data_IF_786667213481
#
_entry.id   IF_786667213481
#
_cell.length_a   1.000
_cell.length_b   1.000
_cell.length_c   1.000
_cell.angle_alpha   90.00
_cell.angle_beta   90.00
_cell.angle_gamma   90.00
#
_symmetry.space_group_name_H-M   'P 1'
#
loop_
_entity.id
_entity.type
_entity.pdbx_description
1 polymer ?
#
# COMPACT_ATOMS: atom_id res chain seq x y z
N UNK A 1 12.13 -12.52 -8.43
CA UNK A 1 13.07 -11.78 -6.92
C UNK A 1 11.85 -12.24 -5.63
N UNK A 2 10.82 -12.60 -6.08
CA UNK A 2 10.11 -13.28 -5.24
C UNK A 2 8.79 -14.19 -5.65
N UNK A 3 10.08 -15.46 -6.16
CA UNK A 3 9.54 -16.93 -6.42
C UNK A 3 9.00 -17.76 -5.34
N UNK A 4 7.46 -18.50 -4.88
CA UNK A 4 7.37 -19.11 -4.31
C UNK A 4 6.78 -17.85 -3.01
N UNK A 5 6.57 -17.23 -3.47
CA UNK A 5 5.99 -16.29 -1.94
C UNK A 5 4.52 -15.43 -2.57
N UNK A 6 4.14 -15.90 -1.24
CA UNK A 6 2.80 -15.25 -1.46
C UNK A 6 2.61 -13.61 -1.24
N UNK A 7 2.06 -12.97 -1.00
CA UNK A 7 1.80 -11.47 -0.84
C UNK A 7 -0.20 -10.70 -1.07
N UNK A 8 -0.47 -10.28 -0.08
CA UNK A 8 -1.54 -9.59 -0.22
C UNK A 8 -0.86 -8.29 -0.21
N UNK A 9 -1.89 -7.68 -0.99
CA UNK A 9 -2.20 -6.10 -1.82
C UNK A 9 -3.45 -5.48 -1.30
N UNK A 10 -3.43 -4.74 -0.06
CA UNK A 10 -4.53 -4.01 -0.19
C UNK A 10 -4.83 -2.81 -1.47
N UNK A 11 -6.34 -2.52 -1.75
CA UNK A 11 -6.47 -1.20 -2.74
C UNK A 11 -5.47 -1.99 -4.07
N UNK A 12 -5.69 -3.23 -4.01
CA UNK A 12 -4.77 -3.48 -5.55
C UNK A 12 -5.50 -3.42 -6.89
N UNK A 13 -6.79 -2.99 -7.17
CA UNK A 13 -7.78 -3.15 -8.11
C UNK A 13 -7.20 -2.11 -9.10
N UNK A 14 -6.49 -0.91 -8.97
CA UNK A 14 -6.24 0.44 -9.43
C UNK A 14 -4.72 1.42 -8.98
N UNK A 15 -4.38 2.20 -9.87
CA UNK A 15 -3.37 3.09 -9.68
C UNK A 15 -2.07 2.13 -8.98
N UNK A 16 -1.23 2.96 -7.55
CA UNK A 16 -0.04 1.93 -7.76
C UNK A 16 -0.79 1.00 -6.67
N UNK A 17 -1.28 0.54 -6.20
CA UNK A 17 -1.89 -0.76 -5.61
C UNK A 17 -2.18 -2.19 -6.90
N UNK A 18 -2.18 -1.89 -8.07
CA UNK A 18 -2.65 -2.50 -9.42
C UNK A 18 -1.09 -2.51 -9.66
N UNK A 19 -0.45 -1.46 -10.11
CA UNK A 19 0.66 -1.20 -10.43
C UNK A 19 1.85 -2.29 -9.73
N UNK A 20 1.87 -2.71 -7.88
CA UNK A 20 2.64 -3.71 -6.99
C UNK A 20 2.05 -5.47 -7.36
N UNK A 21 0.96 -5.34 -7.34
CA UNK A 21 0.13 -6.44 -8.05
C UNK A 21 0.78 -6.90 -9.33
N UNK A 22 0.68 -6.19 -10.36
CA UNK A 22 1.66 -6.96 -11.75
C UNK A 22 2.83 -7.26 -10.85
N UNK A 23 3.73 -6.15 -10.75
CA UNK A 23 4.73 -6.13 -10.28
C UNK A 23 5.57 -7.34 -9.92
N UNK A 24 4.54 -7.59 -8.46
CA UNK A 24 4.57 -9.24 -7.86
C UNK A 24 4.85 -10.33 -8.64
N UNK A 25 3.77 -10.13 -9.11
CA UNK A 25 2.95 -11.54 -10.12
C UNK A 25 4.18 -11.81 -11.44
N UNK A 26 4.86 -10.76 -11.99
CA UNK A 26 6.09 -10.74 -13.27
C UNK A 26 7.01 -11.51 -12.07
N UNK A 27 7.24 -11.25 -11.00
CA UNK A 27 8.37 -11.80 -10.18
C UNK A 27 8.51 -12.75 -9.83
N UNK A 28 7.21 -13.55 -9.72
CA UNK A 28 7.19 -14.72 -9.09
C UNK A 28 6.24 -14.95 -7.80
N UNK A 29 5.84 -14.22 -7.50
CA UNK A 29 4.67 -14.38 -6.46
C UNK A 29 3.14 -14.79 -7.10
N UNK A 30 2.55 -15.67 -5.84
CA UNK A 30 1.13 -15.39 -5.90
C UNK A 30 0.60 -14.24 -5.19
N UNK A 31 -0.09 -13.84 -5.28
CA UNK A 31 -0.99 -12.26 -5.20
C UNK A 31 -2.34 -12.53 -4.76
N UNK A 32 -3.03 -12.25 -3.51
CA UNK A 32 -4.14 -11.65 -3.19
C UNK A 32 -4.68 -10.21 -3.16
N UNK A 33 -5.50 -10.35 -4.04
CA UNK A 33 -5.71 -8.52 -4.23
C UNK A 33 -6.99 -8.11 -3.30
N UNK A 34 -6.59 -7.34 -2.56
CA UNK A 34 -8.28 -6.50 -2.21
C UNK A 34 -8.77 -4.99 -2.77
N UNK A 35 -9.83 -5.56 -2.60
CA UNK A 35 -10.44 -4.04 -3.10
C UNK A 35 -11.85 -3.99 -2.77
N UNK A 36 -12.44 -2.71 -2.89
CA UNK A 36 -13.91 -2.01 -1.83
C UNK A 36 -15.04 -2.53 -2.40
N UNK A 37 -14.97 -3.25 -3.60
CA UNK A 37 -16.78 -3.76 -4.39
C UNK A 37 -15.60 -4.87 -5.11
N UNK A 38 -16.78 -5.92 -5.07
CA UNK A 38 -16.19 -7.34 -5.99
C UNK A 38 -16.33 -6.83 -7.19
N UNK A 39 -16.75 -5.99 -7.45
CA UNK A 39 -17.34 -5.48 -9.51
C UNK A 39 -15.82 -4.88 -9.65
N UNK A 40 -15.14 -4.61 -8.99
CA UNK A 40 -13.84 -3.74 -9.36
C UNK A 40 -12.90 -4.84 -9.30
N UNK A 41 -12.75 -5.88 -8.12
CA UNK A 41 -11.85 -6.86 -8.04
C UNK A 41 -11.90 -7.90 -9.20
N UNK A 42 -13.34 -8.07 -9.41
CA UNK A 42 -13.34 -9.15 -10.86
C UNK A 42 -13.11 -8.73 -12.05
N UNK A 43 -13.02 -7.06 -12.47
CA UNK A 43 -12.51 -6.48 -13.39
C UNK A 43 -10.98 -6.29 -13.28
N UNK A 44 -10.13 -6.39 -12.32
CA UNK A 44 -8.78 -6.28 -11.94
C UNK A 44 -8.29 -7.64 -12.74
N UNK A 45 -9.30 -8.53 -11.84
CA UNK A 45 -8.62 -9.99 -12.09
C UNK A 45 -8.78 -10.63 -13.28
N UNK A 46 -9.67 -9.86 -14.10
CA UNK A 46 -9.69 -10.38 -15.68
C UNK A 46 -8.85 -9.85 -16.65
N UNK A 47 -8.50 -8.60 -16.08
CA UNK A 47 -7.12 -7.86 -16.57
C UNK A 47 -6.26 -8.61 -16.62
N UNK A 48 -5.67 -8.92 -15.15
CA UNK A 48 -4.37 -9.76 -15.14
C UNK A 48 -4.42 -10.75 -15.78
N UNK A 49 -4.90 -11.78 -15.43
CA UNK A 49 -5.57 -12.83 -16.34
C UNK A 49 -5.56 -13.17 -18.05
N UNK A 50 -5.94 -11.88 -18.34
CA UNK A 50 -5.67 -11.52 -20.10
C UNK A 50 -4.07 -11.34 -20.11
N UNK A 51 -3.36 -10.35 -19.30
CA UNK A 51 -1.82 -10.41 -19.53
C UNK A 51 -1.11 -11.77 -19.32
N UNK A 52 -1.77 -12.37 -18.56
CA UNK A 52 -0.75 -13.95 -18.25
C UNK A 52 -1.78 -14.49 -17.38
N UNK A 53 -2.32 -15.70 -18.17
CA UNK A 53 -3.36 -16.85 -17.42
C UNK A 53 -2.84 -17.64 -16.63
N UNK A 54 -1.13 -17.64 -16.54
CA UNK A 54 -0.37 -18.57 -15.49
C UNK A 54 -0.26 -17.98 -13.94
N UNK A 55 -0.17 -16.67 -14.29
CA UNK A 55 -0.40 -15.72 -12.55
C UNK A 55 -1.39 -16.46 -11.87
N UNK A 56 -0.76 -17.07 -10.82
CA UNK A 56 -1.67 -17.64 -9.47
C UNK A 56 -2.03 -15.46 -8.73
N UNK A 57 -3.18 -15.39 -9.01
CA UNK A 57 -4.15 -14.76 -8.87
C UNK A 57 -5.35 -14.74 -7.84
N UNK A 58 -5.09 -13.92 -6.63
CA UNK A 58 -6.96 -14.43 -6.67
C UNK A 58 -7.58 -13.09 -5.85
N UNK A 59 -8.54 -12.62 -5.59
CA UNK A 59 -9.31 -10.91 -5.24
C UNK A 59 -10.49 -11.40 -4.36
N UNK A 60 -10.01 -10.46 -3.21
CA UNK A 60 -11.38 -10.50 -2.21
C UNK A 60 -11.71 -8.96 -1.75
N UNK A 61 -12.50 -8.86 -1.58
CA UNK A 61 -13.51 -7.28 -1.44
C UNK A 61 -13.61 -7.31 0.51
N UNK A 62 -12.95 -7.42 1.52
CA UNK A 62 -13.06 -7.32 2.75
C UNK A 62 -13.45 -5.77 3.27
N UNK A 63 -14.37 -5.54 4.07
CA UNK A 63 -14.16 -4.39 4.88
C UNK A 63 -12.80 -4.05 5.62
N UNK A 64 -11.99 -3.26 5.03
CA UNK A 64 -10.43 -3.22 5.59
C UNK A 64 -10.47 -2.46 7.36
N UNK A 65 -12.27 -2.18 7.64
CA UNK A 65 -11.88 -1.52 8.81
C UNK A 65 -12.98 -2.42 9.86
N UNK A 66 -12.92 -3.22 9.59
CA UNK A 66 -13.37 -4.64 10.22
C UNK A 66 -12.50 -5.22 10.53
N UNK A 67 -11.94 -5.80 11.69
CA UNK A 67 -10.87 -6.61 12.07
C UNK A 67 -11.10 -7.94 11.77
N UNK A 68 -12.04 -8.95 12.04
CA UNK A 68 -12.54 -9.99 11.74
C UNK A 68 -13.01 -10.41 10.41
N UNK A 69 -13.38 -9.43 9.33
CA UNK A 69 -13.35 -9.13 7.88
C UNK A 69 -11.80 -10.01 7.45
N UNK A 70 -11.26 -8.77 7.59
CA UNK A 70 -9.99 -8.94 7.96
C UNK A 70 -9.07 -10.04 7.95
N UNK A 71 -9.54 -10.64 8.94
CA UNK A 71 -8.68 -11.90 9.49
C UNK A 71 -9.20 -12.94 8.51
N UNK A 72 -10.26 -13.38 8.31
CA UNK A 72 -11.07 -14.36 7.87
C UNK A 72 -10.54 -14.33 6.16
N UNK A 73 -10.24 -13.17 5.54
CA UNK A 73 -9.95 -12.77 4.20
C UNK A 73 -8.36 -13.43 3.91
N UNK A 74 -7.50 -12.88 5.28
CA UNK A 74 -5.77 -13.38 4.83
C UNK A 74 -5.92 -14.44 5.30
N UNK A 75 -6.98 -15.42 6.20
CA UNK A 75 -7.25 -16.74 6.36
C UNK A 75 -7.66 -17.32 4.82
N UNK A 76 -7.91 -16.83 4.33
CA UNK A 76 -9.00 -17.39 2.96
C UNK A 76 -7.74 -17.71 1.72
N UNK A 77 -6.62 -16.72 1.85
CA UNK A 77 -5.33 -16.29 1.66
C UNK A 77 -4.38 -17.32 1.82
N UNK A 78 -4.32 -17.53 3.28
CA UNK A 78 -3.33 -18.66 3.70
C UNK A 78 -3.88 -20.22 3.21
N UNK A 79 -5.24 -20.21 2.92
CA UNK A 79 -6.29 -21.45 2.71
C UNK A 79 -5.41 -22.10 1.41
N UNK A 80 -5.52 -20.68 0.39
CA UNK A 80 -5.80 -21.00 -1.02
C UNK A 80 -4.30 -21.14 -1.78
N UNK A 81 -3.27 -20.45 -0.74
CA UNK A 81 -1.79 -20.63 -1.52
C UNK A 81 -0.43 -20.91 -0.16
N UNK A 82 -1.31 -21.35 0.56
CA UNK A 82 -0.45 -22.00 1.74
C UNK A 82 0.35 -21.39 2.86
N UNK A 83 0.54 -19.95 2.55
CA UNK A 83 1.32 -19.15 3.42
C UNK A 83 0.76 -17.77 3.24
N UNK A 84 1.52 -16.90 3.79
CA UNK A 84 1.16 -15.21 3.83
C UNK A 84 2.92 -14.82 4.24
N UNK A 85 3.50 -14.68 3.38
CA UNK A 85 5.18 -13.77 3.59
C UNK A 85 4.95 -12.15 2.87
N UNK A 86 4.23 -11.96 2.47
CA UNK A 86 4.00 -10.34 2.57
C UNK A 86 2.70 -9.95 2.13
N UNK A 87 2.60 -8.52 3.56
CA UNK A 87 1.23 -7.93 3.33
C UNK A 87 1.69 -6.47 3.12
N UNK A 88 1.20 -5.90 1.98
CA UNK A 88 1.16 -4.49 1.41
C UNK A 88 -0.44 -4.27 1.62
N UNK A 89 -0.13 -3.02 3.10
CA UNK A 89 -1.27 -1.99 3.10
C UNK A 89 -1.14 -0.88 2.39
N UNK A 90 -1.68 -0.72 1.83
CA UNK A 90 -1.77 0.07 0.67
C UNK A 90 -3.22 0.93 -0.19
N UNK A 91 -4.52 0.46 0.57
CA UNK A 91 -5.63 0.94 0.69
C UNK A 91 -5.49 2.34 1.43
N UNK A 92 -6.14 3.17 0.77
CA UNK A 92 -6.59 4.81 1.61
C UNK A 92 -7.47 5.38 0.86
N UNK A 93 -7.75 6.58 1.49
CA UNK A 93 -8.36 7.71 0.83
C UNK A 93 -7.96 9.13 1.18
N UNK A 94 -7.76 10.53 0.37
CA UNK A 94 -7.56 11.66 0.42
C UNK A 94 -8.25 12.40 1.07
N UNK A 95 -7.89 13.72 1.34
CA UNK A 95 -8.94 14.60 1.62
C UNK A 95 -8.25 16.08 1.24
N UNK A 96 -8.91 17.41 0.81
CA UNK A 96 -8.38 18.45 0.61
C UNK A 96 -9.02 19.75 0.98
N UNK A 97 -9.76 19.34 2.00
CA UNK A 97 -11.05 20.04 2.27
C UNK A 97 -10.40 21.27 3.42
N UNK A 98 -10.56 22.37 3.23
CA UNK A 98 -10.20 23.35 4.57
C UNK A 98 -10.25 23.16 5.71
N UNK A 99 -9.89 23.32 6.83
CA UNK A 99 -10.10 23.29 8.51
C UNK A 99 -11.62 23.46 8.57
N UNK A 100 -12.02 24.81 8.33
CA UNK A 100 -13.40 25.28 8.37
C UNK A 100 -14.47 24.86 7.77
N UNK A 101 -14.00 23.73 6.65
CA UNK A 101 -15.40 22.74 6.06
C UNK A 101 -14.96 21.51 6.75
N UNK A 102 -14.12 21.22 7.31
CA UNK A 102 -13.74 19.68 7.68
C UNK A 102 -14.52 19.19 8.74
N UNK A 103 -15.40 18.05 8.07
CA UNK A 103 -16.04 17.75 9.34
C UNK A 103 -15.53 16.35 10.09
N UNK A 104 -15.68 16.55 11.38
CA UNK A 104 -15.24 14.94 12.15
C UNK A 104 -15.45 14.03 11.56
N UNK A 105 -16.84 13.56 10.91
CA UNK A 105 -17.29 12.59 10.50
C UNK A 105 -15.84 11.88 9.33
N UNK A 106 -15.94 13.06 8.14
CA UNK A 106 -14.59 13.17 7.31
C UNK A 106 -13.46 12.59 8.00
N UNK A 107 -12.71 13.53 9.42
CA UNK A 107 -11.54 12.93 9.77
C UNK A 107 -11.91 11.97 10.62
N UNK A 108 -12.63 11.13 10.79
CA UNK A 108 -13.08 9.57 11.03
C UNK A 108 -12.94 8.98 10.43
N UNK A 109 -13.40 9.10 9.12
CA UNK A 109 -13.29 7.71 7.89
C UNK A 109 -11.77 7.76 7.64
N UNK A 110 -11.32 9.16 7.47
CA UNK A 110 -9.78 8.63 6.78
C UNK A 110 -8.82 7.85 7.95
N UNK A 111 -8.77 8.37 9.41
CA UNK A 111 -8.46 7.58 10.18
C UNK A 111 -8.52 6.20 10.03
N UNK A 112 -10.06 5.59 9.95
CA UNK A 112 -10.42 4.34 9.88
C UNK A 112 -9.71 3.77 8.48
N UNK A 113 -9.97 4.35 7.49
CA UNK A 113 -9.59 3.25 6.25
C UNK A 113 -7.96 3.88 6.37
N UNK A 114 -7.16 4.94 6.54
CA UNK A 114 -6.02 4.88 6.67
C UNK A 114 -5.13 4.40 7.69
N UNK A 115 -5.49 4.67 8.76
CA UNK A 115 -4.65 3.83 10.20
C UNK A 115 -5.09 2.56 10.45
N UNK A 116 -6.58 2.02 10.87
CA UNK A 116 -6.85 1.07 11.43
C UNK A 116 -7.04 -0.10 10.39
N UNK A 117 -7.05 0.30 9.41
CA UNK A 117 -7.27 -0.68 8.21
C UNK A 117 -5.65 -1.32 8.07
N UNK A 118 -4.55 -0.41 8.00
CA UNK A 118 -3.20 -0.92 8.15
C UNK A 118 -2.98 -1.53 9.15
N UNK A 119 -3.44 -1.19 10.66
CA UNK A 119 -3.54 -1.95 11.46
C UNK A 119 -4.17 -3.29 11.93
N UNK A 120 -5.28 -3.43 11.05
CA UNK A 120 -5.81 -4.51 10.60
C UNK A 120 -5.26 -5.53 10.54
N UNK A 121 -4.58 -4.80 9.12
CA UNK A 121 -3.85 -5.80 8.19
C UNK A 121 -2.69 -6.25 8.94
N UNK A 122 -1.69 -5.55 9.53
CA UNK A 122 -0.83 -5.74 10.07
C UNK A 122 -1.18 -7.23 11.26
N UNK A 123 -1.66 -6.56 11.95
CA UNK A 123 -2.61 -7.80 13.42
C UNK A 123 -2.83 -9.08 12.95
N UNK A 124 -3.65 -8.79 11.38
CA UNK A 124 -4.10 -10.17 10.77
C UNK A 124 -3.05 -11.46 10.14
N UNK A 125 -1.69 -10.71 9.91
CA UNK A 125 -1.11 -11.04 9.26
C UNK A 125 0.57 -11.71 9.77
N UNK A 126 0.20 -11.39 11.32
CA UNK A 126 1.16 -11.48 12.41
C UNK A 126 1.67 -12.81 12.88
N UNK A 127 0.29 -13.59 13.14
CA UNK A 127 0.23 -14.78 13.66
C UNK A 127 0.89 -15.66 12.72
N UNK A 128 0.57 -15.51 11.57
CA UNK A 128 0.85 -16.33 10.48
C UNK A 128 2.44 -16.30 10.12
N UNK A 129 3.15 -14.91 9.69
CA UNK A 129 4.45 -14.35 10.08
C UNK A 129 5.60 -14.88 10.87
N UNK A 130 4.76 -14.45 12.40
CA UNK A 130 5.61 -15.27 13.57
C UNK A 130 5.84 -17.24 13.48
N UNK A 131 4.76 -17.84 12.89
CA UNK A 131 4.72 -19.20 13.02
C UNK A 131 5.95 -19.45 12.25
N UNK A 132 5.90 -18.64 11.13
CA UNK A 132 6.89 -19.22 9.82
C UNK A 132 8.49 -18.81 10.34
N UNK A 133 8.29 -17.68 11.18
CA UNK A 133 9.86 -17.10 11.44
C UNK A 133 10.51 -15.68 10.35
N UNK A 134 9.38 -15.49 9.83
CA UNK A 134 9.73 -14.02 8.44
C UNK A 134 8.45 -13.56 7.98
N UNK A 135 8.63 -12.69 7.93
CA UNK A 135 7.74 -12.00 6.80
C UNK A 135 7.78 -10.70 6.69
N UNK A 136 7.40 -9.94 5.75
CA UNK A 136 7.41 -8.77 5.52
C UNK A 136 5.92 -7.91 5.46
N UNK A 137 5.93 -6.75 6.20
CA UNK A 137 4.51 -5.97 6.11
C UNK A 137 5.35 -4.71 5.78
N UNK A 138 4.68 -4.15 4.34
CA UNK A 138 5.26 -2.20 4.00
C UNK A 138 3.61 -2.01 3.50
N UNK A 139 4.05 -0.28 4.26
CA UNK A 139 2.85 -0.10 4.50
C UNK A 139 2.97 1.25 3.39
N UNK A 140 2.02 1.52 2.78
CA UNK A 140 1.87 2.92 1.87
C UNK A 140 1.50 4.33 2.77
N UNK A 141 2.78 5.28 2.77
CA UNK A 141 2.94 6.24 3.14
C UNK A 141 2.61 7.45 2.77
N UNK A 142 2.79 8.48 2.64
CA UNK A 142 2.74 9.48 1.18
C UNK A 142 4.14 10.85 1.82
N UNK A 143 4.66 11.35 1.13
CA UNK A 143 5.36 12.92 0.67
C UNK A 143 5.16 13.76 1.90
N UNK A 144 3.39 13.74 2.18
CA UNK A 144 2.72 14.85 3.21
C UNK A 144 2.68 14.29 4.27
N UNK A 145 3.66 12.87 5.29
CA UNK A 145 3.40 12.76 6.01
C UNK A 145 4.87 12.83 6.69
N UNK A 146 6.41 13.79 5.84
CA UNK A 146 7.01 14.35 6.32
C UNK A 146 6.85 15.86 6.75
N UNK A 147 5.94 16.19 5.54
CA UNK A 147 5.84 17.78 5.53
C UNK A 147 4.53 18.37 5.91
N UNK A 148 3.35 18.01 6.26
CA UNK A 148 2.46 17.70 6.02
C UNK A 148 1.70 18.15 4.43
N UNK A 149 0.38 19.34 4.45
CA UNK A 149 -0.26 19.84 3.31
C UNK A 149 -1.12 21.04 3.72
N UNK A 150 -1.58 21.91 2.89
CA UNK A 150 -1.77 23.30 3.03
C UNK A 150 -3.64 22.64 3.78
N UNK A 151 -3.55 21.99 3.09
CA UNK A 151 -5.78 21.62 3.28
C UNK A 151 -5.68 20.26 3.50
N UNK A 152 -6.97 19.65 4.20
CA UNK A 152 -7.35 18.23 4.36
C UNK A 152 -6.41 17.09 5.16
N UNK A 153 -5.90 17.91 6.48
CA UNK A 153 -5.30 17.45 7.29
C UNK A 153 -5.23 16.04 7.91
N UNK A 154 -6.47 15.57 7.66
CA UNK A 154 -6.95 14.35 8.11
C UNK A 154 -5.81 13.22 7.40
N UNK A 155 -5.44 13.57 6.41
CA UNK A 155 -4.91 12.67 5.36
C UNK A 155 -3.36 13.02 5.91
N UNK A 156 -2.26 14.32 5.73
CA UNK A 156 -1.27 14.04 6.24
C UNK A 156 -1.30 13.22 7.91
N UNK A 157 -2.09 13.66 8.59
CA UNK A 157 -2.34 12.98 10.02
C UNK A 157 -2.51 11.48 9.72
N UNK A 158 -3.24 10.93 9.37
CA UNK A 158 -3.10 9.25 9.45
C UNK A 158 -2.14 9.01 8.47
N UNK A 159 -0.73 9.62 7.53
CA UNK A 159 0.65 9.16 6.71
C UNK A 159 1.31 9.64 8.15
N UNK A 160 1.57 10.25 8.71
CA UNK A 160 2.47 10.28 10.14
C UNK A 160 1.86 9.27 11.14
N UNK A 161 0.51 8.92 11.15
CA UNK A 161 0.47 7.65 12.34
C UNK A 161 0.14 6.13 11.47
N UNK A 162 0.86 6.15 10.14
CA UNK A 162 1.53 5.16 9.31
C UNK A 162 2.83 5.14 9.70
N UNK A 163 3.24 6.24 9.64
CA UNK A 163 5.37 5.74 9.92
C UNK A 163 4.93 5.90 11.34
N UNK A 164 3.86 5.81 12.17
CA UNK A 164 4.53 6.05 13.53
C UNK A 164 4.34 4.37 13.90
N UNK A 165 3.14 3.68 13.55
CA UNK A 165 3.08 2.26 13.46
C UNK A 165 3.86 1.44 12.87
N UNK A 166 4.69 1.78 11.36
CA UNK A 166 5.85 1.29 10.92
C UNK A 166 6.84 1.15 11.92
N UNK A 167 7.53 2.20 12.34
CA UNK A 167 8.45 2.29 13.41
C UNK A 167 8.30 1.49 14.54
N UNK A 168 7.07 0.92 14.94
CA UNK A 168 6.57 0.80 16.29
C UNK A 168 6.78 -0.77 16.17
N UNK A 169 5.98 -1.23 14.78
CA UNK A 169 6.26 -2.44 14.74
C UNK A 169 7.13 -3.01 14.22
N UNK A 170 7.93 -2.57 13.70
CA UNK A 170 9.54 -2.90 13.14
C UNK A 170 10.60 -3.48 14.38
N UNK A 171 10.29 -2.62 15.01
CA UNK A 171 10.94 -2.61 16.70
C UNK A 171 10.16 -4.22 17.28
N UNK A 172 8.73 -4.23 17.45
CA UNK A 172 8.04 -5.75 18.28
C UNK A 172 8.13 -6.57 17.07
N UNK A 173 8.17 -6.24 16.06
CA UNK A 173 8.06 -7.89 15.17
C UNK A 173 9.99 -8.03 14.76
N UNK A 174 10.81 -7.18 14.98
CA UNK A 174 11.80 -7.45 14.75
C UNK A 174 12.20 -8.94 15.06
N UNK A 175 12.33 -9.52 16.49
CA UNK A 175 12.85 -10.65 16.69
C UNK A 175 11.59 -11.83 16.53
N UNK A 176 10.86 -11.57 16.06
CA UNK A 176 10.04 -12.71 15.36
C UNK A 176 10.67 -13.23 13.52
N UNK A 177 11.42 -12.15 13.18
CA UNK A 177 11.79 -12.28 11.63
C UNK A 177 11.04 -11.29 10.72
N UNK A 178 10.13 -10.85 11.25
CA UNK A 178 9.56 -10.12 10.68
C UNK A 178 9.80 -8.61 10.08
N UNK A 179 10.04 -8.60 8.96
CA UNK A 179 10.39 -6.17 8.68
C UNK A 179 9.19 -5.77 8.52
N UNK A 180 9.32 -4.71 8.73
CA UNK A 180 8.23 -3.72 8.37
C UNK A 180 8.67 -2.29 8.27
N UNK A 181 7.91 -1.84 7.02
CA UNK A 181 8.65 -0.47 5.94
C UNK A 181 7.61 0.09 5.83
N UNK A 182 7.79 1.06 5.26
CA UNK A 182 7.03 2.38 4.38
C UNK A 182 7.03 2.89 3.24
N UNK A 183 6.29 2.74 2.26
CA UNK A 183 6.86 3.81 1.11
C UNK A 183 6.01 5.10 1.18
N UNK A 184 6.73 6.38 1.00
CA UNK A 184 6.19 7.44 1.15
C UNK A 184 6.15 7.96 -0.69
N UNK A 185 4.92 7.61 -1.24
CA UNK A 185 5.25 8.29 -2.64
C UNK A 185 4.77 9.92 -2.79
N UNK A 186 5.50 10.23 -3.83
CA UNK A 186 5.63 12.14 -4.10
C UNK A 186 4.00 11.95 -5.03
N UNK A 187 4.20 12.65 -5.90
CA UNK A 187 2.81 13.14 -7.17
C UNK A 187 2.53 12.12 -7.84
N UNK A 188 2.00 10.85 -7.92
CA UNK A 188 2.06 9.83 -9.36
C UNK A 188 0.89 9.60 -10.12
N UNK A 189 1.38 9.68 -11.15
CA UNK A 189 0.31 9.10 -12.64
C UNK A 189 -1.04 8.55 -11.84
N UNK A 190 -1.86 8.57 -11.01
CA UNK A 190 -2.95 7.91 -10.79
C UNK A 190 -3.96 8.05 -11.97
N UNK A 191 -5.06 7.44 -11.98
CA UNK A 191 -6.48 7.43 -13.06
C UNK A 191 -6.36 9.15 -12.90
N UNK A 192 -6.91 9.83 -11.44
CA UNK A 192 -7.07 10.86 -10.78
C UNK A 192 -6.20 12.06 -11.48
N UNK A 193 -4.79 11.71 -11.53
CA UNK A 193 -3.98 12.77 -11.92
C UNK A 193 -4.01 12.66 -13.82
N UNK A 194 -3.79 11.37 -14.20
CA UNK A 194 -4.01 11.03 -15.54
C UNK A 194 -5.32 12.15 -16.19
N UNK A 195 -6.43 12.01 -15.92
CA UNK A 195 -7.67 13.14 -16.13
C UNK A 195 -7.79 14.30 -15.97
N UNK A 196 -6.38 14.92 -15.36
CA UNK A 196 -5.87 16.50 -15.20
C UNK A 196 -5.96 17.31 -16.50
N UNK A 197 -6.00 18.49 -16.58
CA UNK A 197 -5.46 19.11 -17.93
C UNK A 197 -4.20 19.27 -17.47
N UNK A 198 -3.46 19.48 -19.02
CA UNK A 198 -1.82 19.24 -18.95
C UNK A 198 -1.16 20.69 -18.41
N UNK A 199 -1.60 21.41 -18.45
CA UNK A 199 -1.06 22.66 -17.41
C UNK A 199 -1.65 22.48 -16.23
N UNK A 200 -2.50 21.56 -16.00
CA UNK A 200 -2.39 21.42 -14.59
C UNK A 200 -1.56 20.49 -14.12
N UNK A 201 -1.26 19.28 -14.52
CA UNK A 201 0.28 18.56 -14.42
C UNK A 201 1.25 19.03 -14.68
N UNK A 202 1.74 20.53 -15.36
CA UNK A 202 3.11 21.01 -15.40
C UNK A 202 2.99 21.65 -14.63
N UNK A 203 1.92 22.35 -13.84
CA UNK A 203 1.68 23.38 -12.29
C UNK A 203 2.41 22.69 -11.57
N UNK A 204 1.72 21.10 -11.10
CA UNK A 204 2.04 20.29 -10.36
C UNK A 204 3.42 20.28 -10.38
N UNK A 205 3.82 19.43 -11.37
CA UNK A 205 5.45 18.94 -11.41
C UNK A 205 6.14 20.01 -11.65
N UNK A 206 6.33 21.04 -11.83
CA UNK A 206 7.12 22.01 -11.70
C UNK A 206 8.40 22.66 -10.64
N UNK A 207 7.74 22.64 -9.30
CA UNK A 207 8.41 22.57 -8.01
C UNK A 207 9.24 21.02 -7.44
N UNK A 208 9.14 20.03 -8.44
CA UNK A 208 9.47 18.46 -8.05
C UNK A 208 11.17 18.74 -8.87
N UNK A 209 12.21 18.33 -8.46
CA UNK A 209 13.41 18.83 -8.84
C UNK A 209 13.38 17.72 -10.15
N UNK A 210 12.99 16.20 -10.21
CA UNK A 210 12.89 15.96 -11.49
C UNK A 210 11.76 16.57 -12.58
N UNK A 211 11.56 17.39 -12.39
CA UNK A 211 10.44 18.05 -13.62
C UNK A 211 9.56 17.14 -13.81
N UNK A 212 9.25 16.37 -13.31
CA UNK A 212 7.96 15.49 -13.56
C UNK A 212 7.20 14.70 -12.27
N UNK A 213 6.01 14.22 -12.80
CA UNK A 213 5.13 13.33 -11.60
C UNK A 213 5.91 11.85 -11.87
N UNK A 214 5.82 11.36 -10.85
CA UNK A 214 6.15 9.85 -10.81
C UNK A 214 5.47 8.54 -11.30
N UNK A 215 5.46 7.66 -11.83
CA UNK A 215 4.52 6.65 -12.41
C UNK A 215 4.24 5.83 -10.91
N UNK A 216 3.15 5.09 -11.38
CA UNK A 216 2.84 4.43 -10.47
C UNK A 216 4.25 2.96 -10.43
N UNK A 217 4.59 2.60 -11.46
CA UNK A 217 5.29 1.66 -11.68
C UNK A 217 6.91 1.90 -10.76
N UNK A 218 7.06 3.27 -10.91
CA UNK A 218 8.26 3.39 -10.06
C UNK A 218 8.19 3.22 -8.53
N UNK A 219 6.81 3.51 -8.43
CA UNK A 219 6.69 3.42 -6.85
C UNK A 219 6.60 1.71 -6.57
N UNK A 220 5.96 0.76 -7.31
CA UNK A 220 5.92 -0.49 -7.28
C UNK A 220 7.24 -1.24 -7.15
N UNK A 221 8.24 -0.82 -8.43
CA UNK A 221 9.64 -0.77 -8.48
C UNK A 221 10.56 -1.00 -6.50
N UNK A 222 9.96 -0.38 -5.87
CA UNK A 222 9.95 0.23 -4.27
C UNK A 222 9.72 -0.93 -3.41
N UNK A 223 8.38 -1.06 -3.32
CA UNK A 223 7.68 -2.45 -2.87
C UNK A 223 8.33 -3.54 -3.31
N UNK A 224 8.75 -3.81 -4.55
CA UNK A 224 9.76 -4.73 -4.70
C UNK A 224 10.77 -5.16 -4.61
N UNK A 225 11.47 -4.10 -4.55
CA UNK A 225 12.50 -3.87 -3.25
C UNK A 225 12.79 -4.57 -2.10
N UNK A 226 11.63 -3.80 -1.14
CA UNK A 226 11.78 -4.12 0.02
C UNK A 226 10.93 -5.66 0.60
N UNK A 227 9.96 -5.65 -0.24
CA UNK A 227 9.55 -7.01 -0.19
C UNK A 227 10.57 -8.53 -0.54
N UNK A 228 11.44 -8.37 -1.42
CA UNK A 228 12.57 -9.23 -1.54
C UNK A 228 13.90 -8.68 -0.45
N UNK A 229 14.57 -10.14 -0.69
CA UNK A 229 15.66 -10.31 0.20
C UNK A 229 16.94 -9.49 0.14
N UNK A 230 17.05 -8.67 -0.86
CA UNK A 230 17.79 -7.61 -0.97
C UNK A 230 17.51 -6.40 0.03
N UNK A 231 16.53 -6.78 0.29
CA UNK A 231 16.00 -5.55 1.73
C UNK A 231 16.13 -6.50 3.15
N UNK A 232 16.80 -7.69 3.32
CA UNK A 232 16.90 -8.12 4.38
C UNK A 232 17.06 -7.37 5.57
N UNK A 233 18.50 -6.51 5.95
CA UNK A 233 18.49 -5.82 6.50
C UNK A 233 17.53 -4.09 7.04
N UNK A 234 16.67 -4.15 6.24
CA UNK A 234 15.78 -3.09 5.81
C UNK A 234 14.71 -3.19 6.98
N UNK A 235 14.80 -3.01 7.99
CA UNK A 235 13.29 -2.85 8.46
C UNK A 235 13.15 -0.92 9.40
N UNK A 236 12.14 -0.30 9.71
CA UNK A 236 11.32 0.40 10.19
C UNK A 236 11.14 1.91 9.44
N UNK A 237 12.41 1.36 8.42
CA UNK A 237 12.51 3.03 7.44
C UNK A 237 11.41 3.31 6.31
N UNK A 238 11.05 4.55 6.43
CA UNK A 238 10.06 5.14 5.13
C UNK A 238 10.80 5.99 4.09
N UNK A 239 10.49 4.89 3.41
CA UNK A 239 11.50 5.33 1.97
C UNK A 239 10.60 6.43 0.72
N UNK A 240 10.88 7.46 0.86
CA UNK A 240 10.18 8.73 -0.21
C UNK A 240 10.16 8.07 -1.39
N UNK A 241 9.68 8.17 -2.10
CA UNK A 241 9.53 8.15 -4.04
C UNK A 241 9.08 9.53 -4.65
N UNK A 242 9.43 10.17 -4.35
CA UNK A 242 8.72 11.70 -4.81
C UNK A 242 9.48 12.72 -5.25
N UNK A 243 10.62 12.36 -6.30
CA UNK A 243 11.52 12.85 -7.02
C UNK A 243 11.83 14.31 -6.73
N UNK A 244 12.20 13.87 -4.94
CA UNK A 244 12.59 15.11 -4.16
C UNK A 244 12.01 16.57 -4.10
N UNK A 245 10.27 15.55 -4.43
CA UNK A 245 9.39 17.10 -4.04
C UNK A 245 9.38 18.09 -2.82
N UNK A 246 10.12 17.29 -1.79
CA UNK A 246 10.31 17.74 -0.91
C UNK A 246 10.93 17.25 0.62
N UNK A 247 12.27 17.29 -0.20
CA UNK A 247 13.48 17.34 0.48
C UNK A 247 14.27 18.39 0.54
#
# INVERSE_FOLDING_TARGET
MLQGKTAIVTGGTRGIGLAIVRTFLQNGAAVALFGSRKETVDKALAALKSENAAWQVMGLAPDLTDFDAVRQAVETVREAFGTVDIMVNNAGISAREPLAEYRPEDFKKIMDLNVTAVFNGCKAVEPIMRAAGHGCIINTSSMVSLYGQPAGVGYPASKFAVNGLTKSLARELGPAGIRVNAVAPGVTRTDMVAALPKEMVERISAPIPLRRIGEPQEVANVFLFLASDLASYVTGAVVSVDGAAQT
#
